data_IF_102298589968
#
_entry.id   IF_102298589968
#
_cell.length_a   1.000
_cell.length_b   1.000
_cell.length_c   1.000
_cell.angle_alpha   90.00
_cell.angle_beta   90.00
_cell.angle_gamma   90.00
#
_symmetry.space_group_name_H-M   'P 1'
#
loop_
_entity.id
_entity.type
_entity.pdbx_description
1 polymer ?
#
# COMPACT_ATOMS: atom_id res chain seq x y z
N UNK A 1 -10.26 2.69 -11.99
CA UNK A 1 -10.31 1.17 -11.48
C UNK A 1 -11.08 1.17 -10.10
N UNK A 2 -12.17 0.60 -9.97
CA UNK A 2 -12.96 0.57 -8.81
C UNK A 2 -11.92 -0.34 -8.15
N UNK A 3 -12.05 -0.29 -6.61
CA UNK A 3 -11.82 -1.32 -6.08
C UNK A 3 -12.94 -2.08 -5.34
N UNK A 4 -13.47 -3.12 -6.23
CA UNK A 4 -14.36 -4.19 -5.75
C UNK A 4 -14.37 -5.63 -5.20
N UNK A 5 -15.04 -6.18 -3.81
CA UNK A 5 -14.89 -6.76 -3.72
C UNK A 5 -16.56 -7.71 -3.76
N UNK A 6 -16.55 -8.88 -4.49
CA UNK A 6 -17.80 -9.68 -4.36
C UNK A 6 -18.22 -10.96 -3.74
N UNK A 7 -18.93 -10.29 -2.62
CA UNK A 7 -19.51 -11.74 -1.50
C UNK A 7 -20.07 -12.54 -2.45
N UNK A 8 -19.57 -13.73 -1.55
CA UNK A 8 -20.30 -15.75 -1.92
C UNK A 8 -21.09 -15.65 -0.97
N UNK A 9 -22.21 -16.53 -1.82
CA UNK A 9 -23.47 -17.02 -0.72
C UNK A 9 -22.95 -17.47 0.43
N UNK A 10 -23.15 -17.61 1.69
CA UNK A 10 -22.51 -17.99 2.89
C UNK A 10 -21.46 -17.92 3.70
N UNK A 11 -20.89 -16.58 2.99
CA UNK A 11 -19.83 -15.88 3.92
C UNK A 11 -20.27 -15.05 4.69
N UNK A 12 -18.99 -15.14 5.94
CA UNK A 12 -19.34 -14.00 6.87
C UNK A 12 -18.83 -12.68 6.56
N UNK A 13 -19.70 -11.28 6.80
CA UNK A 13 -19.31 -10.42 6.34
C UNK A 13 -17.85 -9.56 6.97
N UNK A 14 -16.98 -10.39 8.01
CA UNK A 14 -16.06 -9.51 8.14
C UNK A 14 -15.01 -9.71 7.65
N UNK A 15 -15.25 -11.35 6.82
CA UNK A 15 -14.28 -11.87 6.18
C UNK A 15 -14.07 -11.25 4.69
N UNK A 16 -15.31 -10.82 4.45
CA UNK A 16 -15.29 -9.63 2.84
C UNK A 16 -14.40 -8.36 3.36
N UNK A 17 -15.06 -7.81 4.29
CA UNK A 17 -14.69 -6.62 5.16
C UNK A 17 -13.07 -6.70 4.91
N UNK A 18 -11.90 -7.65 5.67
CA UNK A 18 -10.55 -7.70 5.57
C UNK A 18 -9.74 -7.96 4.15
N UNK A 19 -10.84 -8.63 3.41
CA UNK A 19 -10.40 -8.89 1.99
C UNK A 19 -10.68 -7.52 1.16
N UNK A 20 -11.61 -6.70 1.60
CA UNK A 20 -11.45 -5.36 0.99
C UNK A 20 -10.44 -4.57 1.57
N UNK A 21 -10.42 -4.49 2.53
CA UNK A 21 -9.04 -3.46 3.51
C UNK A 21 -7.43 -4.55 2.85
N UNK A 22 -7.28 -5.31 2.83
CA UNK A 22 -6.29 -5.93 2.08
C UNK A 22 -6.39 -5.24 0.81
N UNK A 23 -7.20 -5.17 0.19
CA UNK A 23 -7.26 -4.66 -1.78
C UNK A 23 -6.68 -3.13 -1.69
N UNK A 24 -7.65 -2.47 -0.85
CA UNK A 24 -7.16 -1.14 -0.50
C UNK A 24 -6.01 -0.86 -0.26
N UNK A 25 -5.06 -1.86 0.48
CA UNK A 25 -4.12 -2.07 1.19
C UNK A 25 -3.09 -2.11 0.28
N UNK A 26 -3.42 -2.87 -0.79
CA UNK A 26 -2.50 -3.50 -1.90
C UNK A 26 -2.26 -2.34 -3.23
N UNK A 27 -3.12 -2.14 -3.33
CA UNK A 27 -4.03 -0.84 -4.69
C UNK A 27 -3.05 0.32 -4.12
N UNK A 28 -2.76 0.41 -2.88
CA UNK A 28 -1.97 1.88 -1.89
C UNK A 28 -2.87 2.98 -1.84
N UNK A 29 -4.17 3.29 -2.57
CA UNK A 29 -5.23 4.11 -2.64
C UNK A 29 -5.30 5.25 -1.31
N UNK A 30 -5.29 4.31 -0.06
CA UNK A 30 -4.74 5.37 0.99
C UNK A 30 -3.54 6.54 1.45
N UNK A 31 -2.89 5.16 0.97
CA UNK A 31 -1.32 5.97 0.66
C UNK A 31 -1.27 7.18 -0.18
N UNK A 32 -1.67 6.98 -1.57
CA UNK A 32 -1.69 7.52 -2.37
C UNK A 32 -3.02 9.16 -2.10
N UNK A 33 -3.78 8.88 -1.70
CA UNK A 33 -4.90 10.00 -0.91
C UNK A 33 -4.08 10.80 -0.23
N UNK A 34 -3.41 10.20 1.39
CA UNK A 34 -2.66 10.71 2.36
C UNK A 34 -1.31 11.79 1.44
N UNK A 35 -0.38 11.17 0.10
CA UNK A 35 0.52 11.70 -0.81
C UNK A 35 -0.06 13.14 -1.28
N UNK A 36 -1.09 13.27 -1.71
CA UNK A 36 -1.93 14.37 -2.86
C UNK A 36 -2.16 15.15 -1.76
N UNK A 37 -2.86 14.88 -0.62
CA UNK A 37 -3.53 16.08 0.45
C UNK A 37 -2.82 17.65 0.45
N UNK A 38 -1.72 17.27 -0.03
CA UNK A 38 -0.99 18.93 -0.13
C UNK A 38 0.05 18.62 -0.85
N UNK A 39 0.81 19.91 -1.14
CA UNK A 39 1.49 19.73 -2.21
C UNK A 39 3.07 19.64 -1.67
N UNK A 40 3.69 18.69 -2.24
CA UNK A 40 5.11 18.23 -1.70
C UNK A 40 5.92 18.87 -3.16
N UNK A 41 7.16 19.31 -2.83
CA UNK A 41 7.84 19.76 -3.41
C UNK A 41 8.66 18.69 -3.90
N UNK A 42 8.68 18.77 -5.38
CA UNK A 42 9.82 17.76 -6.41
C UNK A 42 11.19 17.26 -5.56
N UNK A 43 11.88 17.86 -5.01
CA UNK A 43 12.57 17.37 -4.52
C UNK A 43 12.71 16.54 -3.02
N UNK A 44 11.49 16.74 -2.17
CA UNK A 44 10.93 15.98 -1.14
C UNK A 44 10.35 14.61 -1.97
N UNK A 45 9.70 14.76 -2.55
CA UNK A 45 9.14 13.60 -3.63
C UNK A 45 10.66 12.66 -4.05
N UNK A 46 11.58 13.44 -4.76
CA UNK A 46 12.46 12.29 -4.66
C UNK A 46 13.15 12.24 -3.97
N UNK A 47 13.44 12.66 -2.43
CA UNK A 47 14.32 12.15 -1.27
C UNK A 47 13.15 11.23 -0.36
N UNK A 48 12.29 11.35 -0.47
CA UNK A 48 11.08 10.29 0.16
C UNK A 48 11.34 9.21 -0.58
N UNK A 49 11.03 9.21 -1.65
CA UNK A 49 10.99 7.65 -2.58
C UNK A 49 12.42 7.02 -2.23
N UNK A 50 13.57 7.86 -2.88
CA UNK A 50 15.01 7.04 -2.43
C UNK A 50 15.37 6.70 -1.02
N UNK A 51 14.86 7.55 0.22
CA UNK A 51 14.53 6.38 1.37
C UNK A 51 13.25 5.37 2.03
N UNK A 52 12.57 5.36 0.93
CA UNK A 52 11.84 4.26 1.03
C UNK A 52 12.59 3.37 0.26
N UNK A 53 13.40 3.30 -1.04
CA UNK A 53 13.61 2.12 -1.58
C UNK A 53 15.13 1.73 -0.73
N UNK A 54 15.98 2.79 -0.22
CA UNK A 54 16.84 1.72 0.85
C UNK A 54 16.79 1.38 1.46
N UNK A 55 15.30 1.89 2.01
CA UNK A 55 14.97 0.95 3.73
C UNK A 55 14.71 -0.38 2.91
N UNK A 56 13.75 -0.51 1.75
CA UNK A 56 13.32 -2.26 1.23
C UNK A 56 14.30 -2.75 0.46
N UNK A 57 15.40 -2.20 0.03
CA UNK A 57 16.45 -2.90 0.06
C UNK A 57 17.26 -3.45 1.26
N UNK A 58 17.81 -2.29 1.96
CA UNK A 58 18.16 -2.80 3.26
C UNK A 58 17.65 -4.43 3.52
N UNK A 59 15.95 -4.13 3.68
CA UNK A 59 15.47 -5.62 4.40
C UNK A 59 15.42 -6.81 3.41
N UNK A 60 15.28 -6.56 2.34
CA UNK A 60 15.63 -7.74 0.81
C UNK A 60 16.66 -8.10 1.47
N UNK A 61 18.17 -7.68 1.37
CA UNK A 61 19.91 -8.21 1.53
C UNK A 61 19.53 -8.86 2.72
N UNK A 62 19.24 -8.09 3.74
CA UNK A 62 18.65 -8.79 5.29
C UNK A 62 18.09 -10.16 5.38
N UNK A 63 17.05 -10.73 4.17
CA UNK A 63 16.34 -11.54 4.08
C UNK A 63 17.18 -12.56 3.25
N UNK A 64 17.88 -12.37 2.00
CA UNK A 64 18.89 -13.13 1.41
C UNK A 64 19.68 -13.54 1.79
N UNK A 65 20.75 -13.51 2.76
CA UNK A 65 21.76 -13.49 3.73
C UNK A 65 21.25 -14.39 5.02
N UNK A 66 20.14 -15.14 5.10
CA UNK A 66 19.20 -15.41 6.29
C UNK A 66 18.85 -17.15 5.31
#
# INVERSE_FOLDING_TARGET
MSVEVKLRKGEAMEKALRRLKKKLDREGVIRDIRQKRYFEKPSEIKRRKNKVAAFNNMLRQRYENR
#
